data_IF_924475357600
#
_entry.id   IF_924475357600
#
_cell.length_a   1.000
_cell.length_b   1.000
_cell.length_c   1.000
_cell.angle_alpha   90.00
_cell.angle_beta   90.00
_cell.angle_gamma   90.00
#
_symmetry.space_group_name_H-M   'P 1'
#
loop_
_entity.id
_entity.type
_entity.pdbx_description
1 polymer ?
#
# COMPACT_ATOMS: atom_id res chain seq x y z
N UNK A 1 20.52 -4.05 -0.43
CA UNK A 1 19.82 -3.80 1.18
C UNK A 1 18.70 -5.19 1.52
N UNK A 2 18.16 -5.51 2.84
CA UNK A 2 17.79 -6.78 3.01
C UNK A 2 16.07 -6.36 3.39
N UNK A 3 15.44 -7.09 2.94
CA UNK A 3 13.95 -6.81 3.37
C UNK A 3 13.66 -6.41 4.51
N UNK A 4 12.87 -5.42 4.84
CA UNK A 4 12.83 -5.36 6.27
C UNK A 4 13.65 -4.46 7.04
N UNK A 5 14.87 -4.02 6.62
CA UNK A 5 15.74 -3.02 7.02
C UNK A 5 15.33 -1.81 7.20
N UNK A 6 14.91 -0.75 7.72
CA UNK A 6 15.00 0.80 7.91
C UNK A 6 15.70 1.32 6.96
N UNK A 7 15.15 2.25 5.71
CA UNK A 7 15.60 2.92 5.11
C UNK A 7 14.60 4.77 5.06
N UNK A 8 15.35 5.48 4.04
CA UNK A 8 14.63 6.69 4.38
C UNK A 8 14.76 7.66 5.96
N UNK A 9 15.97 7.30 6.55
CA UNK A 9 15.90 7.93 7.76
C UNK A 9 14.72 7.26 8.56
N UNK A 10 14.00 6.00 8.62
CA UNK A 10 13.42 5.20 9.60
C UNK A 10 11.92 5.50 8.72
N UNK A 11 11.69 6.29 7.42
CA UNK A 11 9.88 6.62 7.09
C UNK A 11 9.40 5.35 6.10
N UNK A 12 10.47 4.39 5.96
CA UNK A 12 9.71 3.09 5.80
C UNK A 12 11.11 1.72 6.18
N UNK A 13 10.55 0.32 5.12
CA UNK A 13 11.48 -0.41 5.13
C UNK A 13 11.76 -1.11 3.67
N UNK A 14 13.15 -1.50 3.67
CA UNK A 14 13.58 -1.97 2.33
C UNK A 14 12.64 -3.19 1.71
N UNK A 15 12.02 -3.16 0.81
CA UNK A 15 11.73 -4.56 -0.11
C UNK A 15 12.08 -4.62 -1.60
N UNK A 16 12.71 -5.66 -1.83
CA UNK A 16 13.29 -6.14 -3.29
C UNK A 16 14.14 -5.11 -3.62
N UNK A 17 15.00 -4.33 -3.13
CA UNK A 17 16.22 -3.71 -2.98
C UNK A 17 15.55 -2.14 -3.41
N UNK A 18 14.60 -2.17 -3.00
CA UNK A 18 13.45 -0.32 -3.08
C UNK A 18 13.09 -0.43 -1.16
N UNK A 19 13.13 1.04 -1.62
CA UNK A 19 12.33 1.54 -0.20
C UNK A 19 11.00 2.12 -0.76
N UNK A 20 9.56 1.17 -0.38
CA UNK A 20 8.31 1.89 -1.17
C UNK A 20 7.38 2.56 -0.19
N UNK A 21 7.25 3.87 -0.09
CA UNK A 21 6.61 4.23 0.61
C UNK A 21 5.46 4.80 -0.11
N UNK A 22 4.07 5.23 0.20
CA UNK A 22 2.93 5.94 -0.28
C UNK A 22 3.10 7.24 -1.05
N UNK A 23 4.19 8.17 -0.32
CA UNK A 23 4.39 9.04 -1.07
C UNK A 23 4.96 9.48 -2.15
N UNK A 24 6.15 8.62 -2.78
CA UNK A 24 6.56 8.40 -3.63
C UNK A 24 5.75 7.75 -4.67
N UNK A 25 4.60 6.79 -4.44
CA UNK A 25 3.94 6.18 -4.91
C UNK A 25 2.63 7.21 -5.72
N UNK A 26 2.36 8.06 -4.56
CA UNK A 26 1.70 9.38 -4.90
C UNK A 26 2.27 10.12 -6.29
N UNK A 27 2.81 10.83 -6.31
CA UNK A 27 4.01 10.86 -6.74
C UNK A 27 4.52 10.64 -8.45
N UNK A 28 4.47 9.09 -8.04
CA UNK A 28 4.45 8.57 -9.02
C UNK A 28 2.86 8.42 -10.00
N UNK A 29 1.84 8.08 -9.52
CA UNK A 29 0.78 8.20 -10.03
C UNK A 29 -0.12 9.55 -10.12
N UNK A 30 0.38 10.66 -10.24
CA UNK A 30 -0.23 12.48 -10.03
C UNK A 30 1.05 13.13 -10.31
N UNK A 31 2.41 12.90 -10.26
CA UNK A 31 3.21 13.87 -10.59
C UNK A 31 3.87 15.09 -9.48
N UNK A 32 4.71 15.52 -9.79
CA UNK A 32 5.44 16.31 -8.52
C UNK A 32 4.44 17.16 -7.89
N UNK A 33 4.96 17.60 -6.60
CA UNK A 33 3.55 17.96 -5.27
C UNK A 33 2.82 17.01 -4.85
N UNK A 34 2.54 15.96 -5.34
CA UNK A 34 1.23 14.90 -4.69
C UNK A 34 2.18 14.59 -3.49
N UNK A 35 1.01 14.17 -2.62
CA UNK A 35 1.16 13.99 -1.04
C UNK A 35 0.10 12.77 -0.89
N UNK A 36 0.80 12.30 0.40
CA UNK A 36 -0.27 11.05 0.20
C UNK A 36 -1.74 11.97 1.36
N UNK A 37 -2.59 11.15 1.00
CA UNK A 37 -3.96 11.94 1.62
C UNK A 37 -4.39 11.43 3.18
N UNK A 38 -4.97 11.92 3.48
CA UNK A 38 -5.43 12.03 4.66
C UNK A 38 -6.55 10.78 5.12
N UNK A 39 -5.96 9.85 6.46
CA UNK A 39 -6.18 8.64 6.45
C UNK A 39 -7.63 7.98 6.76
N UNK A 40 -8.88 9.49 6.71
CA UNK A 40 -9.82 8.77 6.46
C UNK A 40 -10.32 8.86 4.86
N UNK A 41 -9.28 9.08 4.19
CA UNK A 41 -9.51 8.63 2.59
C UNK A 41 -9.40 6.84 2.42
N UNK A 42 -8.66 6.36 3.27
CA UNK A 42 -8.62 4.85 3.21
C UNK A 42 -9.44 4.12 3.80
N UNK A 43 -10.45 4.70 4.53
CA UNK A 43 -11.66 4.10 5.31
C UNK A 43 -12.73 3.48 3.60
N UNK A 44 -12.86 4.11 2.57
CA UNK A 44 -13.38 3.81 1.47
C UNK A 44 -12.95 2.21 1.71
N UNK A 45 -11.66 1.77 1.62
CA UNK A 45 -11.19 0.27 1.18
C UNK A 45 -11.95 -0.52 2.22
N UNK A 46 -12.67 -0.20 3.03
CA UNK A 46 -13.89 -1.15 3.91
C UNK A 46 -15.02 -1.15 3.52
N UNK A 47 -15.40 -0.27 2.13
CA UNK A 47 -16.68 -1.00 1.22
C UNK A 47 -16.17 -2.10 0.62
N UNK A 48 -15.71 -2.50 0.25
CA UNK A 48 -15.57 -4.30 -0.96
C UNK A 48 -16.48 -3.58 -1.99
N UNK A 49 -16.45 -2.49 -2.45
CA UNK A 49 -16.88 -2.65 -3.69
C UNK A 49 -16.44 -1.85 -4.78
N UNK A 50 -16.14 -1.50 -6.36
CA UNK A 50 -15.68 -1.23 -7.72
C UNK A 50 -14.19 -0.84 -7.19
N UNK A 51 -13.51 -0.16 -7.08
CA UNK A 51 -11.61 -0.18 -6.70
C UNK A 51 -11.76 -0.03 -5.24
N UNK A 52 -12.78 0.20 -4.26
CA UNK A 52 -12.25 0.15 -2.74
C UNK A 52 -12.70 -0.91 -2.15
N UNK A 53 -11.06 -1.65 -2.00
CA UNK A 53 -11.08 -3.00 -1.87
C UNK A 53 -9.39 -2.96 -1.18
N UNK A 54 -9.53 -4.22 -0.64
CA UNK A 54 -7.57 -4.92 -0.37
C UNK A 54 -7.52 -6.12 -1.53
N UNK A 55 -8.70 -6.99 -1.58
CA UNK A 55 -8.07 -7.93 -2.46
C UNK A 55 -9.73 -8.30 -3.30
N UNK A 56 -9.24 -8.89 -4.90
CA UNK A 56 -10.33 -9.08 -5.59
C UNK A 56 -9.29 -10.46 -6.20
N UNK A 57 -9.81 -10.79 -6.63
CA UNK A 57 -9.88 -12.90 -6.82
C UNK A 57 -10.98 -13.49 -7.35
N UNK A 58 -10.82 -13.79 -8.38
CA UNK A 58 -11.79 -14.53 -9.10
C UNK A 58 -12.94 -13.59 -9.84
N UNK A 59 -12.63 -12.31 -10.21
CA UNK A 59 -14.32 -11.56 -9.89
C UNK A 59 -14.61 -11.17 -8.60
N UNK A 60 -14.36 -11.67 -7.52
CA UNK A 60 -14.69 -11.25 -6.76
C UNK A 60 -14.14 -10.15 -5.51
N UNK A 61 -14.64 -9.15 -5.26
CA UNK A 61 -14.25 -8.33 -4.08
C UNK A 61 -14.06 -8.50 -2.77
N UNK A 62 -13.01 -8.63 -2.18
CA UNK A 62 -13.02 -8.20 -0.96
C UNK A 62 -12.55 -6.92 0.35
N UNK A 63 -13.62 -6.45 1.00
CA UNK A 63 -13.31 -5.51 1.16
C UNK A 63 -11.89 -5.36 2.25
N UNK A 64 -11.38 -4.89 2.85
CA UNK A 64 -10.04 -4.66 3.35
C UNK A 64 -10.66 -4.96 5.05
N UNK A 65 -10.02 -5.62 5.80
CA UNK A 65 -10.35 -5.03 7.86
C UNK A 65 -9.82 -3.67 7.92
N UNK A 66 -10.34 -3.29 8.95
CA UNK A 66 -10.02 -2.37 9.47
C UNK A 66 -8.72 -1.53 9.65
N UNK A 67 -7.98 -2.61 9.87
CA UNK A 67 -6.16 -2.63 10.17
C UNK A 67 -5.64 -2.60 9.05
N UNK A 68 -5.98 -3.13 8.24
CA UNK A 68 -5.83 -3.38 6.21
C UNK A 68 -5.87 -2.19 5.16
N UNK A 69 -6.71 -1.32 5.52
CA UNK A 69 -7.35 -0.11 5.03
C UNK A 69 -5.98 0.59 4.34
N UNK A 70 -4.99 0.62 5.09
CA UNK A 70 -3.48 1.36 4.44
C UNK A 70 -3.08 0.17 3.35
N UNK A 71 -3.11 -0.84 3.08
CA UNK A 71 -3.08 -2.32 2.03
C UNK A 71 -3.85 -1.72 0.75
N UNK A 72 -5.15 -1.32 0.92
CA UNK A 72 -5.68 -1.16 -0.17
C UNK A 72 -5.38 -0.38 -1.08
N UNK A 73 -6.63 0.29 -2.22
CA UNK A 73 -6.21 1.58 -2.47
C UNK A 73 -5.62 2.36 -2.06
N UNK A 74 -4.61 3.21 -2.69
CA UNK A 74 -4.11 4.58 -2.54
C UNK A 74 -4.84 5.68 -2.80
N UNK A 75 -4.92 6.71 -1.99
CA UNK A 75 -5.47 7.75 -2.09
C UNK A 75 -4.46 8.85 -1.60
N UNK A 76 -4.15 9.71 -2.80
CA UNK A 76 -3.57 11.28 -2.56
C UNK A 76 -4.04 12.73 -2.80
N UNK A 77 -3.23 13.49 -2.50
CA UNK A 77 -3.60 14.57 -2.52
C UNK A 77 -2.87 15.04 -3.25
N UNK A 78 -3.58 16.44 -4.71
CA UNK A 78 -2.42 17.24 -5.41
C UNK A 78 -2.60 18.48 -4.77
N UNK A 79 -1.19 19.16 -5.03
CA UNK A 79 -1.14 20.41 -5.07
C UNK A 79 -1.57 21.01 -5.20
N UNK A 80 -2.20 22.52 -4.10
CA UNK A 80 -3.32 23.53 -5.00
C UNK A 80 -4.76 22.82 -5.34
N UNK A 81 -4.87 21.70 -5.19
CA UNK A 81 -6.46 21.50 -5.15
C UNK A 81 -6.97 20.41 -4.15
N UNK A 82 -7.21 21.15 -3.20
CA UNK A 82 -7.84 21.17 -2.19
C UNK A 82 -9.37 20.93 -1.86
N UNK A 83 -10.14 20.88 -2.95
CA UNK A 83 -11.57 20.76 -3.53
C UNK A 83 -11.72 19.56 -3.14
N UNK A 84 -10.75 18.71 -3.97
CA UNK A 84 -11.36 17.34 -4.31
C UNK A 84 -10.02 16.36 -3.17
N UNK A 85 -10.68 16.34 -2.09
CA UNK A 85 -9.34 15.29 -1.29
C UNK A 85 -9.93 13.53 -2.05
N UNK A 86 -8.96 12.68 -1.14
CA UNK A 86 -9.51 11.38 -1.42
C UNK A 86 -8.82 10.91 -3.08
N UNK A 87 -8.30 11.68 -3.74
CA UNK A 87 -8.03 11.31 -5.37
C UNK A 87 -7.30 9.95 -5.42
N UNK A 88 -7.64 8.96 -6.18
CA UNK A 88 -7.06 7.73 -6.37
C UNK A 88 -6.77 7.28 -8.12
N UNK A 89 -6.09 6.78 -8.51
CA UNK A 89 -6.15 6.16 -9.66
C UNK A 89 -6.03 4.53 -9.70
N UNK A 90 -7.34 4.20 -10.82
CA UNK A 90 -7.42 2.86 -11.26
C UNK A 90 -7.22 2.80 -12.52
N UNK A 91 -6.66 1.36 -13.03
CA UNK A 91 -6.16 1.32 -14.08
C UNK A 91 -8.07 0.72 -14.96
N UNK A 92 -8.51 1.29 -16.43
CA UNK A 92 -9.50 1.41 -16.66
C UNK A 92 -10.01 -0.09 -17.16
N UNK A 93 -11.12 -0.52 -17.02
CA UNK A 93 -12.00 -2.07 -16.92
C UNK A 93 -11.38 -2.72 -17.94
N UNK A 94 -10.15 -2.40 -18.70
CA UNK A 94 -9.63 -3.18 -19.89
C UNK A 94 -8.50 -4.30 -19.73
N UNK A 95 -7.51 -3.10 -18.11
CA UNK A 95 -6.13 -3.64 -17.94
C UNK A 95 -6.24 -4.80 -16.85
N UNK A 96 -5.69 -5.91 -17.21
CA UNK A 96 -5.78 -6.72 -16.36
C UNK A 96 -4.67 -6.49 -14.76
N UNK A 97 -4.22 -5.49 -15.31
CA UNK A 97 -3.78 -4.82 -13.59
C UNK A 97 -4.15 -4.26 -12.47
N UNK A 98 -5.20 -5.38 -12.10
CA UNK A 98 -5.88 -4.87 -11.06
C UNK A 98 -4.80 -4.29 -9.53
N UNK A 99 -3.89 -4.21 -10.01
CA UNK A 99 -2.61 -3.34 -8.54
C UNK A 99 -2.05 -1.70 -9.18
N UNK A 100 -3.02 -1.69 -10.09
CA UNK A 100 -2.34 -0.11 -10.52
C UNK A 100 -2.78 0.59 -9.71
N UNK A 101 -2.16 1.42 -9.22
CA UNK A 101 -3.08 2.82 -7.90
C UNK A 101 -3.54 2.15 -6.83
N UNK A 102 -2.84 0.74 -6.27
CA UNK A 102 -2.95 -0.07 -5.08
C UNK A 102 -2.22 0.78 -4.17
N UNK A 103 -1.84 -0.12 -2.87
CA UNK A 103 -0.90 0.62 -2.09
C UNK A 103 0.07 -0.52 -2.49
N UNK A 104 1.70 -0.19 -2.76
CA UNK A 104 2.60 -1.51 -2.90
C UNK A 104 2.63 -2.65 -2.10
N UNK A 105 3.45 -3.60 -2.01
CA UNK A 105 4.21 -4.35 -1.40
C UNK A 105 5.17 -4.05 -0.63
N UNK A 106 5.70 -4.04 0.82
CA UNK A 106 6.41 -3.74 1.43
C UNK A 106 6.15 -2.12 2.01
N UNK A 107 5.01 -1.77 1.32
CA UNK A 107 4.63 0.22 2.00
C UNK A 107 4.79 0.09 3.37
N UNK A 108 4.79 0.84 4.29
CA UNK A 108 5.03 1.31 5.22
C UNK A 108 3.28 1.29 5.61
N UNK A 109 2.49 0.95 6.64
CA UNK A 109 1.31 1.25 6.63
C UNK A 109 1.05 0.86 8.02
N UNK A 110 1.55 0.92 9.50
CA UNK A 110 2.21 1.51 10.70
C UNK A 110 3.15 1.65 11.52
N UNK A 111 3.34 2.24 12.16
CA UNK A 111 4.67 2.10 12.78
C UNK A 111 4.76 0.43 12.92
N UNK A 112 6.43 -0.12 12.71
CA UNK A 112 6.87 -1.43 12.24
C UNK A 112 5.85 -2.30 11.81
N UNK A 113 5.31 -2.16 10.63
CA UNK A 113 4.25 -2.78 10.10
C UNK A 113 4.01 -2.32 8.28
N UNK A 114 4.08 -2.87 7.74
CA UNK A 114 4.59 -3.06 5.96
C UNK A 114 3.28 -3.79 5.37
N UNK A 115 2.96 -3.71 4.40
CA UNK A 115 1.97 -4.57 3.37
C UNK A 115 2.00 -5.63 2.82
N UNK A 116 1.69 -6.39 3.37
CA UNK A 116 1.62 -7.76 2.33
C UNK A 116 0.69 -8.28 2.40
N UNK A 117 0.59 -8.93 1.01
CA UNK A 117 -1.08 -9.76 0.25
C UNK A 117 -2.03 -9.09 0.83
N UNK A 118 -1.81 -7.81 0.63
CA UNK A 118 -3.37 -6.86 0.91
C UNK A 118 -3.63 -6.64 2.67
N UNK A 119 -2.71 -6.81 3.46
CA UNK A 119 -2.71 -7.09 5.17
C UNK A 119 -1.41 -5.81 5.14
N UNK A 120 -1.94 -5.63 6.66
CA UNK A 120 -1.17 -4.69 7.22
C UNK A 120 -0.01 -5.37 8.41
N UNK A 121 0.85 -6.25 8.28
CA UNK A 121 1.11 -6.95 8.65
C UNK A 121 2.58 -6.09 9.69
N UNK A 122 3.15 -7.06 10.96
CA UNK A 122 4.68 -6.56 11.34
C UNK A 122 5.75 -7.02 10.78
N UNK A 123 6.28 -6.41 10.61
CA UNK A 123 8.00 -6.21 9.54
C UNK A 123 8.44 -7.78 10.03
N UNK A 124 8.78 -7.92 10.73
CA UNK A 124 8.98 -9.31 11.01
C UNK A 124 8.21 -10.33 10.77
N UNK A 125 6.63 -10.19 11.04
CA UNK A 125 6.29 -11.65 10.30
C UNK A 125 6.25 -11.28 8.57
N UNK A 126 6.39 -10.12 7.66
CA UNK A 126 6.52 -9.94 6.63
C UNK A 126 7.21 -10.57 6.01
N UNK A 127 8.63 -10.45 6.61
CA UNK A 127 10.08 -10.71 5.88
C UNK A 127 10.80 -11.52 7.01
N UNK A 128 9.91 -12.34 8.09
CA UNK A 128 10.64 -13.60 8.95
C UNK A 128 11.67 -14.76 7.78
N UNK A 129 13.15 -14.56 7.83
CA UNK A 129 13.80 -15.66 7.32
C UNK A 129 13.11 -17.14 7.68
N UNK A 130 12.85 -17.84 7.07
CA UNK A 130 12.80 -19.23 7.23
C UNK A 130 14.15 -19.74 7.67
N UNK A 131 14.49 -19.48 8.83
CA UNK A 131 16.49 -19.52 9.11
C UNK A 131 16.45 -20.63 10.55
N UNK A 132 15.51 -21.29 10.76
CA UNK A 132 14.94 -22.88 11.81
C UNK A 132 14.55 -23.71 10.62
N UNK A 133 14.84 -24.84 10.00
CA UNK A 133 15.38 -25.92 11.08
C UNK A 133 16.59 -26.54 9.47
N UNK A 134 17.80 -26.07 9.78
CA UNK A 134 18.86 -27.27 9.36
C UNK A 134 20.17 -27.27 10.30
N UNK A 135 19.90 -27.36 11.68
CA UNK A 135 21.03 -27.74 12.06
C UNK A 135 21.11 -29.39 12.90
N UNK A 136 21.87 -29.80 12.13
CA UNK A 136 22.24 -31.22 12.88
C UNK A 136 21.46 -32.47 12.79
#
# INVERSE_FOLDING_TARGET
HRNGQPCLNNHGYCYNGNCPIMLHQCITLFGLGATVDHDACFNNNLKGQGHFYCRRENGRIFPCAPQDVKCGRLYCKLHNDNAYPCRYKYSDDYSEDLDFGMVDHGTICAVGRVCRNRQCVDVNEAYKSTTVFSLI
#
